data_IF_507473751161
#
_entry.id   IF_507473751161
#
_cell.length_a   1.000
_cell.length_b   1.000
_cell.length_c   1.000
_cell.angle_alpha   90.00
_cell.angle_beta   90.00
_cell.angle_gamma   90.00
#
_symmetry.space_group_name_H-M   'P 1'
#
loop_
_entity.id
_entity.type
_entity.pdbx_description
1 polymer ?
#
# COMPACT_ATOMS: atom_id res chain seq x y z
N UNK A 1 -38.36 -14.62 22.53
CA UNK A 1 -37.23 -15.37 22.62
C UNK A 1 -36.54 -14.40 21.58
N UNK A 2 -34.68 -13.82 21.93
CA UNK A 2 -34.30 -12.82 21.90
C UNK A 2 -33.22 -13.16 20.60
N UNK A 3 -33.59 -12.51 19.48
CA UNK A 3 -32.97 -12.95 17.62
C UNK A 3 -32.19 -11.77 18.30
N UNK A 4 -30.66 -12.49 18.48
CA UNK A 4 -29.29 -11.44 18.54
C UNK A 4 -28.65 -12.11 17.77
N UNK A 5 -28.39 -11.61 16.68
CA UNK A 5 -26.63 -11.87 16.16
C UNK A 5 -26.75 -10.29 14.87
N UNK A 6 -27.00 -9.41 15.82
CA UNK A 6 -26.00 -8.05 14.91
C UNK A 6 -24.40 -8.22 14.54
N UNK A 7 -24.36 -8.77 13.73
CA UNK A 7 -23.01 -8.84 13.14
C UNK A 7 -22.42 -7.37 13.82
N UNK A 8 -21.62 -7.83 14.78
CA UNK A 8 -20.44 -6.35 14.87
C UNK A 8 -18.93 -6.78 14.34
N UNK A 9 -19.36 -6.08 13.43
CA UNK A 9 -18.19 -5.34 12.27
C UNK A 9 -17.30 -5.04 13.02
N UNK A 10 -16.37 -5.29 14.00
CA UNK A 10 -15.33 -4.65 14.77
C UNK A 10 -14.91 -3.60 13.06
N UNK A 11 -14.69 -2.08 13.70
CA UNK A 11 -14.48 -1.12 12.79
C UNK A 11 -13.21 -2.09 12.14
N UNK A 12 -12.77 -1.69 11.21
CA UNK A 12 -11.57 -2.54 10.47
C UNK A 12 -10.48 -1.65 10.86
N UNK A 13 -9.61 -2.56 11.73
CA UNK A 13 -8.60 -2.17 12.51
C UNK A 13 -8.27 -0.31 12.18
N UNK A 14 -7.95 -0.34 13.61
CA UNK A 14 -7.13 1.27 13.84
C UNK A 14 -5.72 1.67 12.93
N UNK A 15 -5.46 1.41 11.79
CA UNK A 15 -4.97 1.57 10.40
C UNK A 15 -5.07 1.35 9.32
N UNK A 16 -6.22 1.41 8.79
CA UNK A 16 -6.94 1.48 7.77
C UNK A 16 -6.51 2.70 6.88
N UNK A 17 -5.39 2.11 5.87
CA UNK A 17 -4.67 3.10 5.31
C UNK A 17 -5.99 3.82 4.43
N UNK A 18 -6.00 4.89 3.88
CA UNK A 18 -6.94 5.26 2.71
C UNK A 18 -5.97 5.53 1.50
N UNK A 19 -5.50 4.94 0.91
CA UNK A 19 -4.60 4.63 -0.19
C UNK A 19 -4.67 5.76 -1.07
N UNK A 20 -6.15 6.62 -1.17
CA UNK A 20 -6.41 7.39 -2.34
C UNK A 20 -5.73 9.32 -1.39
N UNK A 21 -6.04 9.10 -0.45
CA UNK A 21 -5.50 10.16 0.34
C UNK A 21 -4.56 10.17 1.07
N UNK A 22 -3.60 9.17 1.03
CA UNK A 22 -1.97 9.02 1.95
C UNK A 22 -1.34 9.55 0.60
N UNK A 23 -0.39 9.89 0.72
CA UNK A 23 0.77 10.23 -0.25
C UNK A 23 2.47 9.65 0.57
N UNK A 24 3.37 9.90 -0.16
CA UNK A 24 4.70 9.45 0.39
C UNK A 24 4.78 10.44 1.53
N UNK A 25 4.69 11.40 1.50
CA UNK A 25 4.64 12.50 2.42
C UNK A 25 3.58 12.51 3.77
N UNK A 26 2.86 11.69 3.59
CA UNK A 26 2.01 11.70 4.96
C UNK A 26 1.77 10.12 5.17
N UNK A 27 2.06 9.27 4.77
CA UNK A 27 2.60 7.82 4.87
C UNK A 27 3.35 7.61 6.34
N UNK A 28 2.60 7.00 7.26
CA UNK A 28 3.23 7.30 8.71
C UNK A 28 4.66 6.18 8.84
N UNK A 29 5.72 6.76 9.12
CA UNK A 29 6.82 5.99 8.79
C UNK A 29 7.13 4.67 9.38
N UNK A 30 6.23 4.04 10.56
CA UNK A 30 5.98 2.80 10.91
C UNK A 30 5.13 1.61 9.72
N UNK A 31 5.03 2.37 8.29
CA UNK A 31 4.67 1.80 7.04
C UNK A 31 5.87 1.51 6.18
N UNK A 32 6.24 0.30 5.87
CA UNK A 32 6.90 -0.27 4.87
C UNK A 32 6.15 -0.50 2.96
N UNK A 33 6.88 0.12 2.63
CA UNK A 33 5.72 0.33 0.85
C UNK A 33 6.35 -0.65 0.35
N UNK A 34 5.58 -1.99 -0.18
CA UNK A 34 6.07 -3.37 -1.09
C UNK A 34 5.72 -3.05 -2.28
N UNK A 35 5.46 -3.60 -3.64
CA UNK A 35 5.29 -3.97 -5.07
C UNK A 35 5.59 -5.21 -5.32
N UNK A 36 4.09 -5.36 -5.64
CA UNK A 36 4.16 -6.68 -6.29
C UNK A 36 3.48 -6.96 -7.37
N UNK A 37 4.44 -7.41 -8.48
CA UNK A 37 3.92 -7.44 -9.67
C UNK A 37 2.93 -8.82 -9.89
N UNK A 38 1.27 -8.90 -10.40
CA UNK A 38 0.60 -9.42 -10.27
C UNK A 38 0.96 -10.45 -11.71
N UNK A 39 1.47 -10.48 -12.53
CA UNK A 39 2.36 -11.41 -13.55
C UNK A 39 3.22 -12.35 -12.97
N UNK A 40 4.41 -11.72 -12.61
CA UNK A 40 5.10 -13.04 -12.25
C UNK A 40 5.45 -13.41 -10.60
N UNK A 41 4.35 -12.83 -9.89
CA UNK A 41 4.99 -12.58 -8.28
C UNK A 41 5.81 -11.63 -8.03
N UNK A 42 6.91 -11.39 -8.68
CA UNK A 42 8.27 -10.74 -7.55
C UNK A 42 7.43 -9.95 -6.98
N UNK A 43 8.07 -9.77 -5.42
CA UNK A 43 7.83 -8.62 -4.62
C UNK A 43 9.32 -8.10 -4.34
N UNK A 44 9.27 -6.95 -4.20
CA UNK A 44 10.12 -5.80 -3.84
C UNK A 44 9.94 -4.84 -2.83
N UNK A 45 11.10 -4.62 -1.81
CA UNK A 45 10.49 -3.14 -1.06
C UNK A 45 10.42 -1.45 -2.02
N UNK A 46 9.79 -0.88 -1.71
CA UNK A 46 10.24 0.67 -2.20
C UNK A 46 10.47 1.59 -1.10
N UNK A 47 11.62 1.79 -1.50
CA UNK A 47 12.20 3.04 -0.52
C UNK A 47 11.40 4.57 -0.70
N UNK A 48 11.11 4.91 0.30
CA UNK A 48 9.82 5.85 0.09
C UNK A 48 10.73 6.90 -0.03
N UNK A 49 11.94 7.51 0.10
CA UNK A 49 13.12 8.38 -0.04
C UNK A 49 13.14 8.36 -1.44
N UNK A 50 13.32 7.35 -2.17
CA UNK A 50 14.11 7.28 -3.55
C UNK A 50 12.76 7.08 -4.38
N UNK A 51 11.35 6.72 -4.02
CA UNK A 51 10.37 7.33 -4.96
C UNK A 51 9.99 8.78 -4.57
N UNK A 52 10.17 9.35 -3.83
CA UNK A 52 9.70 10.64 -3.33
C UNK A 52 10.38 11.44 -4.10
N UNK A 53 12.21 11.00 -4.56
CA UNK A 53 12.62 12.22 -5.27
C UNK A 53 12.43 12.00 -6.97
N UNK A 54 11.71 11.11 -6.89
CA UNK A 54 11.90 10.54 -8.44
C UNK A 54 10.19 10.75 -9.08
N UNK A 55 9.34 10.71 -8.09
CA UNK A 55 8.56 10.67 -8.50
C UNK A 55 7.24 12.20 -8.02
N UNK A 56 7.89 12.86 -6.85
CA UNK A 56 7.80 13.64 -5.58
C UNK A 56 6.61 13.24 -4.52
N UNK A 57 6.87 13.76 -3.04
CA UNK A 57 6.33 13.33 -1.92
C UNK A 57 4.97 13.48 -2.21
N UNK A 58 4.35 14.55 -2.66
CA UNK A 58 2.65 14.83 -2.66
C UNK A 58 2.20 13.68 -3.58
N UNK A 59 2.72 12.61 -3.92
CA UNK A 59 2.19 11.39 -5.01
C UNK A 59 1.21 10.63 -3.99
N UNK A 60 -0.14 10.17 -4.58
CA UNK A 60 -0.85 9.20 -3.53
C UNK A 60 -0.10 7.86 -4.02
N UNK A 61 -0.77 7.18 -3.00
CA UNK A 61 -0.25 5.48 -3.15
C UNK A 61 -0.81 5.03 -3.98
N UNK A 62 -2.29 5.47 -4.43
CA UNK A 62 -3.29 5.05 -5.40
C UNK A 62 -2.68 5.48 -6.83
N UNK A 63 -1.98 6.76 -7.07
CA UNK A 63 -1.02 7.08 -8.10
C UNK A 63 0.07 6.25 -8.51
N UNK A 64 0.58 6.07 -7.62
CA UNK A 64 2.12 5.42 -7.25
C UNK A 64 1.44 3.69 -7.82
N UNK A 65 0.77 3.02 -7.44
CA UNK A 65 0.47 1.97 -7.71
C UNK A 65 0.02 1.84 -9.29
N UNK A 66 -0.94 2.67 -9.62
CA UNK A 66 -0.66 3.12 -11.29
C UNK A 66 0.22 2.93 -12.34
N UNK A 67 1.21 3.74 -11.69
CA UNK A 67 2.83 3.44 -12.52
C UNK A 67 3.51 2.66 -12.15
N UNK A 68 3.40 1.58 -11.54
CA UNK A 68 4.26 0.20 -11.61
C UNK A 68 4.45 -0.50 -12.51
N UNK A 69 5.78 -0.37 -12.96
CA UNK A 69 6.66 -0.81 -13.87
C UNK A 69 7.07 -2.40 -13.42
N UNK A 70 6.59 -3.36 -13.64
CA UNK A 70 7.83 -4.84 -12.98
C UNK A 70 9.30 -5.12 -13.85
N UNK A 71 10.14 -4.72 -12.98
CA UNK A 71 11.30 -5.08 -13.71
C UNK A 71 11.96 -6.64 -14.57
N UNK A 72 11.42 -7.41 -14.00
CA UNK A 72 11.58 -8.55 -14.07
C UNK A 72 10.66 -9.20 -15.38
N UNK A 73 9.65 -8.97 -15.53
CA UNK A 73 8.62 -9.41 -16.97
C UNK A 73 8.29 -7.86 -17.63
N UNK A 74 8.18 -6.86 -17.24
CA UNK A 74 7.51 -5.76 -18.11
C UNK A 74 6.46 -5.12 -17.95
N UNK A 75 5.50 -6.26 -16.82
CA UNK A 75 4.35 -5.85 -16.64
C UNK A 75 4.04 -4.53 -15.95
N UNK A 76 3.05 -4.06 -16.48
CA UNK A 76 2.57 -2.66 -16.14
C UNK A 76 0.61 -2.81 -15.79
N UNK A 77 0.21 -3.49 -15.69
CA UNK A 77 -0.82 -3.75 -15.22
C UNK A 77 -1.24 -4.26 -13.84
N UNK A 78 -2.01 -3.85 -13.42
CA UNK A 78 -2.61 -4.85 -11.83
C UNK A 78 -1.44 -5.26 -11.05
N UNK A 79 -0.40 -4.12 -11.25
CA UNK A 79 0.75 -4.24 -10.45
C UNK A 79 -0.12 -3.64 -8.80
N UNK A 80 0.69 -4.61 -7.69
CA UNK A 80 -0.09 -4.58 -6.29
C UNK A 80 1.34 -3.42 -5.80
N UNK A 81 0.43 -2.36 -5.01
CA UNK A 81 1.02 -1.78 -4.10
C UNK A 81 0.63 -2.18 -2.55
N UNK A 82 1.39 -2.94 -1.36
CA UNK A 82 1.19 -3.24 -0.33
C UNK A 82 1.89 -2.35 0.89
N UNK A 83 1.31 -2.33 2.01
CA UNK A 83 1.56 -2.01 3.17
C UNK A 83 1.66 -2.83 4.42
N UNK A 84 3.11 -2.96 5.13
CA UNK A 84 3.28 -4.00 5.92
C UNK A 84 3.71 -3.14 6.92
N UNK A 85 3.06 -2.79 8.16
CA UNK A 85 3.38 -2.04 9.35
C UNK A 85 4.47 -3.02 10.18
N UNK A 86 5.46 -1.82 10.36
CA UNK A 86 6.74 -2.50 11.27
C UNK A 86 6.12 -3.11 13.02
N UNK A 87 6.45 -4.37 13.38
CA UNK A 87 6.31 -3.76 14.98
C UNK A 87 6.89 -3.28 15.77
N UNK A 88 5.90 -2.49 16.62
CA UNK A 88 6.44 -1.97 17.47
C UNK A 88 6.88 -2.71 18.76
N UNK A 89 7.87 -2.31 18.83
CA UNK A 89 8.28 -2.60 20.45
C UNK A 89 8.05 -2.09 21.66
#
# INVERSE_FOLDING_TARGET
MRHRRGIGLAPPDLHAVEIEKVTLATLPEWFVIYARCRACRRQTFIDRRDIARRCGQNLSLASLAKRLQCQGCGNRSGNLLLLQMLPRD
#
